data_IF_683814468137
#
_entry.id   IF_683814468137
#
_cell.length_a   1.000
_cell.length_b   1.000
_cell.length_c   1.000
_cell.angle_alpha   90.00
_cell.angle_beta   90.00
_cell.angle_gamma   90.00
#
_symmetry.space_group_name_H-M   'P 1'
#
loop_
_entity.id
_entity.type
_entity.pdbx_description
1 polymer ?
#
# COMPACT_ATOMS: atom_id res chain seq x y z
N UNK A 1 14.21 14.22 -24.56
CA UNK A 1 14.22 13.08 -23.51
C UNK A 1 12.57 12.62 -23.32
N UNK A 2 12.46 11.61 -22.91
CA UNK A 2 10.82 11.21 -22.84
C UNK A 2 10.38 12.05 -21.64
N UNK A 3 9.40 12.32 -21.54
CA UNK A 3 9.11 13.17 -20.08
C UNK A 3 8.29 11.44 -19.25
N UNK A 4 9.27 11.36 -18.36
CA UNK A 4 9.01 10.02 -17.25
C UNK A 4 7.65 10.65 -16.59
N UNK A 5 6.59 9.52 -17.00
CA UNK A 5 5.13 9.95 -16.17
C UNK A 5 5.84 10.22 -14.84
N UNK A 6 4.73 11.27 -14.26
CA UNK A 6 5.20 11.32 -12.82
C UNK A 6 4.26 10.27 -11.65
N UNK A 7 4.25 10.13 -10.53
CA UNK A 7 3.57 8.87 -9.85
C UNK A 7 2.09 9.36 -9.13
N UNK A 8 1.81 10.75 -9.95
CA UNK A 8 0.66 10.93 -9.40
C UNK A 8 -0.59 10.93 -10.63
N UNK A 9 0.25 10.83 -11.69
CA UNK A 9 -0.83 10.38 -13.66
C UNK A 9 -0.37 8.83 -13.56
N UNK A 10 0.45 8.21 -13.19
CA UNK A 10 0.02 6.98 -12.67
C UNK A 10 -0.99 6.29 -12.32
N UNK A 11 -0.69 7.00 -11.06
CA UNK A 11 -2.57 6.69 -10.16
C UNK A 11 -3.50 6.86 -10.65
N UNK A 12 -3.83 8.22 -11.28
CA UNK A 12 -4.86 8.41 -11.93
C UNK A 12 -5.01 7.77 -13.10
N UNK A 13 -4.44 7.70 -13.95
CA UNK A 13 -3.94 6.36 -15.29
C UNK A 13 -4.91 5.10 -15.13
N UNK A 14 -3.94 4.61 -13.80
CA UNK A 14 -4.42 3.22 -13.23
C UNK A 14 -5.80 3.28 -12.75
N UNK A 15 -6.32 4.27 -11.87
CA UNK A 15 -7.75 4.04 -11.49
C UNK A 15 -9.07 4.13 -12.90
N UNK A 16 -8.48 5.19 -13.82
CA UNK A 16 -9.34 5.26 -14.60
C UNK A 16 -9.44 4.25 -15.71
N UNK A 17 -8.13 3.31 -15.85
CA UNK A 17 -8.31 2.00 -16.91
C UNK A 17 -8.85 0.95 -16.22
N UNK A 18 -8.21 0.98 -14.20
CA UNK A 18 -9.40 -0.24 -13.79
C UNK A 18 -10.66 -0.13 -13.44
N UNK A 19 -11.24 1.42 -13.44
CA UNK A 19 -12.68 1.89 -12.87
C UNK A 19 -12.40 1.76 -11.31
N UNK A 20 -11.40 1.66 -10.51
CA UNK A 20 -11.50 1.58 -9.03
C UNK A 20 -10.72 1.91 -8.20
N UNK A 21 -10.48 1.90 -7.15
CA UNK A 21 -9.36 2.21 -6.15
C UNK A 21 -8.69 1.11 -5.14
N UNK A 22 -9.14 -0.10 -6.11
CA UNK A 22 -8.28 -1.04 -4.89
C UNK A 22 -6.72 -0.89 -5.16
N UNK A 23 -6.19 -1.60 -3.73
CA UNK A 23 -5.23 -1.72 -3.93
C UNK A 23 -4.99 -3.24 -3.22
N UNK A 24 -4.62 -4.28 -3.87
CA UNK A 24 -4.72 -5.20 -3.87
C UNK A 24 -2.97 -5.92 -2.86
N UNK A 25 -3.33 -5.88 -1.79
CA UNK A 25 -2.02 -6.55 -1.16
C UNK A 25 -1.59 -7.84 -0.93
N UNK A 26 -0.14 -8.52 -1.19
CA UNK A 26 0.15 -9.66 -1.78
C UNK A 26 1.17 -9.95 -0.28
N UNK A 27 0.22 -10.45 0.71
CA UNK A 27 1.67 -10.60 1.85
C UNK A 27 1.04 -12.52 2.18
N UNK A 28 1.95 -13.08 1.84
CA UNK A 28 1.26 -14.35 2.01
C UNK A 28 1.62 -14.99 3.38
N UNK A 29 1.15 -16.02 3.18
CA UNK A 29 0.47 -16.70 4.36
C UNK A 29 0.76 -17.86 4.44
N UNK A 30 2.12 -18.60 4.10
CA UNK A 30 2.11 -20.12 3.43
C UNK A 30 1.63 -21.27 3.74
N UNK A 31 1.22 -21.34 5.03
CA UNK A 31 0.02 -22.19 5.72
C UNK A 31 -1.07 -21.86 5.44
N UNK A 32 -1.95 -21.11 4.59
CA UNK A 32 -2.69 -21.12 4.12
C UNK A 32 -2.80 -21.55 3.05
N UNK A 33 -2.14 -21.77 1.65
CA UNK A 33 -1.77 -21.31 0.37
C UNK A 33 -2.08 -22.96 0.08
N UNK A 34 -2.25 -23.55 -1.30
CA UNK A 34 -2.33 -24.34 -2.07
C UNK A 34 -0.82 -25.09 -2.30
N UNK A 35 -0.66 -26.31 -2.41
CA UNK A 35 0.49 -26.65 -2.96
C UNK A 35 1.74 -26.94 -1.50
N UNK A 36 1.04 -27.98 -0.75
CA UNK A 36 1.34 -28.31 0.63
C UNK A 36 2.81 -29.27 0.25
N UNK A 37 2.99 -29.60 -0.95
CA UNK A 37 3.98 -30.82 -1.55
C UNK A 37 5.06 -29.78 -2.06
N UNK A 38 4.97 -28.44 -2.20
CA UNK A 38 5.98 -27.67 -2.96
C UNK A 38 6.75 -27.15 -1.82
N UNK A 39 7.74 -26.62 -2.11
CA UNK A 39 8.52 -25.78 -1.87
C UNK A 39 8.49 -24.52 -1.80
N UNK A 40 8.79 -23.25 -0.29
CA UNK A 40 7.96 -22.07 -0.43
C UNK A 40 7.74 -21.36 -1.63
N UNK A 41 8.89 -21.02 -2.22
CA UNK A 41 9.53 -19.94 -3.35
C UNK A 41 7.81 -20.82 -4.51
N UNK A 42 8.09 -22.06 -4.81
CA UNK A 42 7.19 -22.52 -5.80
C UNK A 42 5.82 -22.28 -5.13
N UNK A 43 5.21 -22.92 -3.95
CA UNK A 43 4.09 -22.61 -3.67
C UNK A 43 3.03 -21.36 -3.70
N UNK A 44 4.12 -20.21 -3.15
CA UNK A 44 3.89 -18.94 -3.60
C UNK A 44 3.90 -18.72 -4.79
N UNK A 45 4.35 -18.56 -5.54
CA UNK A 45 4.81 -18.22 -7.41
C UNK A 45 3.76 -18.74 -8.29
N UNK A 46 3.11 -20.42 -7.61
CA UNK A 46 2.35 -20.88 -8.21
C UNK A 46 0.95 -20.31 -8.26
N UNK A 47 0.75 -20.06 -6.73
CA UNK A 47 -0.35 -19.66 -6.50
C UNK A 47 -0.90 -18.24 -7.23
N UNK A 48 0.17 -17.20 -6.61
CA UNK A 48 0.00 -16.21 -7.37
C UNK A 48 0.21 -16.09 -9.27
N UNK A 49 0.40 -17.14 -9.71
CA UNK A 49 0.29 -17.08 -11.07
C UNK A 49 -1.05 -17.43 -11.13
N UNK A 50 -1.57 -18.75 -10.74
CA UNK A 50 -2.92 -18.81 -11.14
C UNK A 50 -4.02 -18.04 -10.98
N UNK A 51 -3.98 -16.70 -9.48
CA UNK A 51 -5.07 -16.36 -9.62
C UNK A 51 -4.47 -14.88 -10.58
N UNK A 52 -3.68 -14.65 -10.80
CA UNK A 52 -3.35 -13.47 -11.56
C UNK A 52 -3.55 -13.68 -12.80
N UNK A 53 -3.35 -15.19 -13.64
CA UNK A 53 -4.54 -15.61 -14.77
C UNK A 53 -5.35 -15.51 -15.00
N UNK A 54 -6.36 -16.39 -13.62
CA UNK A 54 -7.53 -15.90 -13.53
C UNK A 54 -8.46 -14.35 -13.28
N UNK A 55 -7.57 -13.65 -12.94
CA UNK A 55 -7.98 -12.36 -12.88
C UNK A 55 -8.08 -11.47 -13.87
N UNK A 56 -6.99 -11.84 -14.80
CA UNK A 56 -6.57 -11.36 -16.16
C UNK A 56 -7.64 -11.71 -17.38
N UNK A 57 -7.80 -13.16 -17.22
CA UNK A 57 -9.49 -13.47 -18.32
C UNK A 57 -10.34 -13.09 -17.65
N UNK A 58 -10.67 -12.70 -16.49
CA UNK A 58 -12.21 -11.93 -16.28
C UNK A 58 -12.09 -10.99 -15.91
N UNK A 59 -10.58 -9.98 -16.46
CA UNK A 59 -10.94 -8.43 -16.18
C UNK A 59 -11.38 -7.99 -15.13
N UNK A 60 -10.50 -8.50 -13.51
CA UNK A 60 -10.48 -8.17 -12.31
C UNK A 60 -9.31 -7.73 -12.56
N UNK A 61 -8.99 -6.30 -12.07
CA UNK A 61 -8.03 -5.88 -12.44
C UNK A 61 -8.16 -4.55 -11.31
N UNK A 62 -7.25 -4.53 -9.93
CA UNK A 62 -7.40 -3.56 -9.03
C UNK A 62 -6.48 -2.54 -9.81
N UNK A 63 -6.32 -1.40 -8.87
CA UNK A 63 -5.41 -0.39 -9.66
C UNK A 63 -4.27 -0.09 -9.00
N UNK A 64 -3.69 -0.80 -7.93
CA UNK A 64 -2.55 -1.30 -7.44
C UNK A 64 -2.34 -2.78 -6.84
N UNK A 65 -1.26 -2.63 -6.90
CA UNK A 65 -0.76 -4.01 -6.31
C UNK A 65 0.63 -3.12 -5.04
N UNK A 66 0.62 -4.05 -3.97
CA UNK A 66 1.25 -4.27 -2.90
C UNK A 66 1.37 -5.34 -1.52
N UNK A 67 3.09 -5.76 -2.67
CA UNK A 67 3.54 -6.60 -1.27
C UNK A 67 4.27 -6.42 -0.11
N UNK A 68 3.87 -6.58 0.40
CA UNK A 68 4.83 -6.13 1.76
C UNK A 68 6.28 -7.19 2.22
N UNK A 69 7.49 -6.72 1.80
CA UNK A 69 8.36 -7.40 2.27
C UNK A 69 8.83 -8.30 3.09
N UNK A 70 8.23 -7.70 4.24
CA UNK A 70 8.21 -8.78 5.67
C UNK A 70 7.51 -10.06 5.41
N UNK A 71 6.82 -10.62 4.67
CA UNK A 71 6.20 -11.43 4.44
C UNK A 71 6.81 -12.48 4.00
N UNK A 72 7.80 -11.97 3.33
CA UNK A 72 8.54 -12.69 2.53
C UNK A 72 10.36 -12.70 2.85
N UNK A 73 10.71 -11.51 3.28
CA UNK A 73 12.07 -11.50 3.55
C UNK A 73 12.31 -12.65 5.45
N UNK A 74 11.16 -12.50 5.82
CA UNK A 74 10.92 -13.67 7.38
C UNK A 74 10.72 -15.37 6.79
N UNK A 75 10.52 -15.35 5.49
CA UNK A 75 11.20 -17.14 4.66
C UNK A 75 12.30 -17.33 4.96
N UNK A 76 13.39 -16.16 4.56
CA UNK A 76 14.70 -16.29 4.17
C UNK A 76 15.07 -16.97 5.43
N UNK A 77 16.61 -17.78 5.40
CA UNK A 77 17.67 -18.40 5.91
C UNK A 77 18.78 -17.83 5.36
N UNK A 78 19.30 -16.49 5.35
CA UNK A 78 20.72 -15.80 5.21
C UNK A 78 21.92 -16.59 5.46
N UNK A 79 21.66 -17.07 6.68
CA UNK A 79 22.68 -17.33 7.30
C UNK A 79 23.01 -19.22 7.18
N UNK A 80 22.42 -19.69 6.53
CA UNK A 80 21.83 -21.06 5.72
C UNK A 80 21.99 -20.84 4.03
N UNK A 81 22.39 -19.89 3.55
CA UNK A 81 21.93 -19.45 1.86
C UNK A 81 20.69 -19.72 1.29
N UNK A 82 19.86 -19.84 2.31
CA UNK A 82 18.65 -19.49 1.52
C UNK A 82 17.54 -18.79 1.47
N UNK A 83 17.20 -18.04 0.08
CA UNK A 83 16.16 -17.05 0.36
C UNK A 83 15.47 -17.06 -0.43
N UNK A 84 14.80 -18.25 -0.37
CA UNK A 84 13.20 -18.89 -0.75
C UNK A 84 12.12 -17.74 -0.51
N UNK A 85 12.18 -16.87 0.52
CA UNK A 85 11.29 -16.03 0.54
C UNK A 85 11.56 -14.65 -0.44
N UNK A 86 12.82 -14.06 -0.30
CA UNK A 86 13.09 -13.21 -1.18
C UNK A 86 12.90 -13.60 -2.90
N UNK A 87 13.29 -14.89 -3.25
CA UNK A 87 12.70 -15.51 -4.59
C UNK A 87 11.76 -15.30 -4.78
N UNK A 88 10.46 -15.92 -3.56
CA UNK A 88 9.65 -15.85 -4.03
C UNK A 88 8.91 -14.42 -4.34
N UNK A 89 9.39 -13.45 -3.84
CA UNK A 89 8.70 -11.87 -4.20
C UNK A 89 9.56 -11.32 -5.10
N UNK A 90 10.52 -11.91 -5.78
CA UNK A 90 11.28 -11.96 -7.26
C UNK A 90 10.24 -12.10 -8.30
N UNK A 91 9.69 -13.95 -8.19
CA UNK A 91 8.87 -14.04 -9.06
C UNK A 91 7.55 -13.45 -9.14
N UNK A 92 6.87 -12.98 -7.59
CA UNK A 92 5.85 -12.26 -7.87
C UNK A 92 5.64 -10.85 -8.85
N UNK A 93 7.32 -10.60 -8.42
CA UNK A 93 7.05 -8.99 -8.94
C UNK A 93 7.11 -9.53 -10.77
N UNK A 94 7.77 -10.35 -10.93
CA UNK A 94 7.75 -10.69 -12.51
C UNK A 94 6.69 -11.22 -13.40
N UNK A 95 5.64 -11.89 -12.51
CA UNK A 95 4.20 -11.85 -12.58
C UNK A 95 3.51 -10.96 -12.54
N UNK A 96 3.83 -9.92 -11.91
CA UNK A 96 2.90 -8.66 -11.73
C UNK A 96 3.24 -7.80 -13.21
N UNK A 97 4.69 -7.16 -13.64
CA UNK A 97 5.36 -6.93 -14.77
C UNK A 97 4.52 -7.69 -16.13
N UNK A 98 4.60 -9.10 -15.76
CA UNK A 98 3.64 -9.94 -17.75
C UNK A 98 2.60 -10.12 -17.04
N UNK A 99 1.77 -10.17 -16.21
CA UNK A 99 0.04 -9.79 -16.42
C UNK A 99 -0.10 -8.43 -16.25
N UNK A 100 0.47 -7.47 -15.08
CA UNK A 100 -0.29 -6.14 -15.02
C UNK A 100 0.73 -4.96 -15.08
N UNK A 101 1.02 -4.88 -16.50
CA UNK A 101 2.24 -4.07 -17.12
C UNK A 101 2.29 -2.63 -16.67
N UNK A 102 0.59 -1.81 -16.57
CA UNK A 102 0.09 -0.63 -16.10
C UNK A 102 -0.24 -0.50 -14.83
N UNK A 103 0.04 -1.37 -14.36
CA UNK A 103 -0.65 -1.34 -12.94
C UNK A 103 0.52 -0.80 -11.92
N UNK A 104 0.54 -0.05 -10.87
CA UNK A 104 1.44 0.40 -9.90
C UNK A 104 1.78 -0.42 -8.95
N UNK A 105 3.22 -0.90 -8.24
CA UNK A 105 3.38 -1.30 -7.48
C UNK A 105 3.93 -0.75 -6.49
N UNK A 106 3.54 -0.74 -5.29
CA UNK A 106 3.73 -0.40 -4.15
C UNK A 106 4.37 -1.43 -2.98
N UNK A 107 5.90 -0.88 -2.80
CA UNK A 107 6.70 -1.92 -2.04
C UNK A 107 6.41 -1.46 -0.57
N UNK A 108 5.57 -2.43 0.40
CA UNK A 108 5.39 -2.21 1.52
C UNK A 108 6.40 -2.53 3.17
N UNK A 109 7.55 -1.66 2.52
CA UNK A 109 8.47 -1.94 3.89
C UNK A 109 8.77 -0.96 5.09
N UNK A 110 7.90 0.52 5.18
CA UNK A 110 7.67 1.11 6.02
C UNK A 110 9.21 1.71 7.32
N UNK A 111 10.25 1.73 5.72
CA UNK A 111 12.06 2.02 6.35
C UNK A 111 11.42 3.22 7.18
N UNK A 112 12.26 3.70 8.63
CA UNK A 112 12.43 4.58 9.21
C UNK A 112 14.02 4.71 9.34
N UNK A 113 15.13 5.25 8.77
CA UNK A 113 16.54 5.29 9.33
C UNK A 113 16.74 6.63 8.38
N UNK A 114 17.96 7.47 8.66
CA UNK A 114 18.33 8.85 8.51
C UNK A 114 19.39 8.80 7.31
N UNK A 115 19.48 10.11 6.61
CA UNK A 115 20.18 10.25 5.57
C UNK A 115 20.88 9.50 4.50
N UNK A 116 22.01 8.76 4.77
CA UNK A 116 22.63 7.81 3.63
C UNK A 116 21.82 6.71 4.21
N UNK A 117 21.86 5.94 5.31
CA UNK A 117 20.77 4.53 5.26
C UNK A 117 20.00 4.96 4.84
N UNK A 118 18.85 5.79 4.85
CA UNK A 118 17.34 5.98 4.36
C UNK A 118 17.64 5.76 2.80
N UNK A 119 19.07 6.69 2.26
CA UNK A 119 18.88 6.56 0.79
C UNK A 119 19.29 4.76 0.10
N UNK A 120 19.64 4.26 0.92
CA UNK A 120 20.28 3.28 0.63
C UNK A 120 18.41 1.76 0.63
N UNK A 121 17.92 2.38 1.60
CA UNK A 121 16.77 1.89 1.65
C UNK A 121 15.83 2.10 0.29
N UNK A 122 15.74 3.10 0.11
CA UNK A 122 15.73 4.18 -1.13
C UNK A 122 15.96 3.37 -2.55
N UNK A 123 17.01 2.99 -2.69
CA UNK A 123 17.96 2.43 -3.53
C UNK A 123 17.08 0.89 -3.72
N UNK A 124 17.69 0.17 -2.25
CA UNK A 124 16.34 -1.41 -1.93
C UNK A 124 15.06 -1.11 -2.55
N UNK A 125 14.25 -0.15 -2.61
CA UNK A 125 12.96 0.08 -3.27
C UNK A 125 12.25 0.41 -4.98
N UNK A 126 13.66 1.43 -5.33
CA UNK A 126 13.15 1.67 -6.46
C UNK A 126 14.11 1.15 -7.40
N UNK A 127 15.63 0.62 -7.09
CA UNK A 127 16.58 0.13 -8.00
C UNK A 127 16.47 -1.61 -8.36
N UNK A 128 16.77 -2.04 -6.95
CA UNK A 128 16.59 -3.48 -6.25
C UNK A 128 15.36 -3.79 -6.83
N UNK A 129 14.50 -3.74 -5.94
CA UNK A 129 12.45 -3.86 -6.49
C UNK A 129 12.17 -3.27 -7.52
N UNK A 130 12.39 -2.39 -8.19
CA UNK A 130 12.04 -1.27 -9.26
C UNK A 130 10.66 -1.17 -8.89
N UNK A 131 10.16 -1.16 -7.68
CA UNK A 131 8.56 -0.61 -7.11
C UNK A 131 8.33 0.94 -7.63
N UNK A 132 7.14 0.91 -7.70
CA UNK A 132 6.61 2.22 -8.17
C UNK A 132 6.49 3.51 -7.14
N UNK A 133 6.17 2.53 -6.12
CA UNK A 133 6.18 3.45 -4.15
C UNK A 133 7.01 2.63 -3.09
N UNK A 134 6.92 3.08 -2.54
CA UNK A 134 7.04 2.37 -1.17
C UNK A 134 6.59 3.36 -0.07
N UNK A 135 6.72 2.38 1.19
CA UNK A 135 5.96 3.00 2.89
C UNK A 135 7.41 3.47 3.73
N UNK A 136 7.00 4.68 3.97
CA UNK A 136 8.19 5.30 5.48
C UNK A 136 7.47 5.74 6.31
N UNK A 137 8.42 5.79 7.72
CA UNK A 137 7.96 6.43 8.94
C UNK A 137 8.54 7.42 8.95
N UNK A 138 7.98 8.64 9.72
CA UNK A 138 8.02 10.35 9.40
C UNK A 138 8.94 10.15 10.78
N UNK A 139 8.75 9.14 11.32
CA UNK A 139 9.10 9.76 12.85
C UNK A 139 10.58 10.40 13.42
N UNK A 140 11.30 10.00 12.33
CA UNK A 140 12.78 10.71 12.82
C UNK A 140 12.78 11.88 11.49
N UNK A 141 11.86 12.43 10.89
CA UNK A 141 12.14 13.73 10.47
C UNK A 141 12.00 13.79 8.94
N UNK A 142 12.42 14.91 8.29
CA UNK A 142 13.16 15.08 6.82
C UNK A 142 14.20 14.39 6.38
N UNK A 143 15.16 14.10 6.84
CA UNK A 143 16.37 13.05 6.93
C UNK A 143 15.69 11.83 6.30
N UNK A 144 14.78 11.15 7.08
CA UNK A 144 14.48 10.06 7.06
C UNK A 144 13.25 10.18 5.77
N UNK A 145 12.50 10.84 5.28
CA UNK A 145 11.50 10.84 4.04
C UNK A 145 12.43 11.37 2.77
N UNK A 146 12.64 12.73 2.41
CA UNK A 146 13.26 12.91 1.23
C UNK A 146 14.17 12.05 0.94
N UNK A 147 15.29 11.05 1.24
CA UNK A 147 16.23 10.28 0.55
C UNK A 147 15.58 9.40 -0.19
N UNK A 148 14.00 9.22 -0.38
CA UNK A 148 13.09 8.27 -1.10
C UNK A 148 12.15 9.47 -2.20
N UNK A 149 12.51 10.50 -1.92
CA UNK A 149 12.13 11.39 -2.99
C UNK A 149 12.59 11.57 -4.49
N UNK A 150 12.22 10.16 -5.31
CA UNK A 150 12.81 10.41 -6.58
C UNK A 150 11.76 10.41 -7.80
N UNK A 151 12.30 10.98 -8.83
CA UNK A 151 11.41 11.65 -9.39
C UNK A 151 10.55 9.95 -10.16
N UNK A 152 9.26 10.60 -10.57
CA UNK A 152 8.63 9.73 -11.24
C UNK A 152 7.86 7.77 -9.88
N UNK A 153 8.96 8.46 -9.20
CA UNK A 153 8.07 7.37 -7.82
C UNK A 153 7.01 7.75 -6.70
N UNK A 154 6.47 7.48 -6.06
CA UNK A 154 5.76 7.29 -4.93
C UNK A 154 5.91 7.27 -3.35
N UNK A 155 5.83 7.76 -2.57
CA UNK A 155 6.62 7.74 -1.29
C UNK A 155 5.39 7.64 -0.23
N UNK A 156 4.73 6.91 0.71
CA UNK A 156 3.50 6.96 1.78
C UNK A 156 4.07 7.52 2.62
N UNK A 157 4.01 8.13 3.98
CA UNK A 157 4.75 8.44 4.89
C UNK A 157 3.15 7.72 5.55
N UNK A 158 3.56 7.47 6.70
CA UNK A 158 3.04 7.11 8.22
C UNK A 158 2.11 8.28 8.97
N UNK A 159 0.73 8.53 8.68
CA UNK A 159 0.25 8.96 9.25
C UNK A 159 -0.44 9.39 10.10
N UNK A 160 -1.15 8.20 10.03
CA UNK A 160 -2.21 7.84 10.87
C UNK A 160 -2.61 6.70 10.20
N UNK A 161 -2.19 6.03 11.61
CA UNK A 161 -2.07 4.14 11.19
C UNK A 161 -3.59 3.79 11.87
N UNK A 162 -3.56 2.31 11.46
CA UNK A 162 -5.12 1.65 11.45
C UNK A 162 -4.98 0.58 12.87
N UNK A 163 -3.66 0.59 13.58
CA UNK A 163 -3.70 -0.18 14.29
C UNK A 163 -4.46 -0.09 15.79
N UNK A 164 -4.47 -0.34 16.86
CA UNK A 164 -4.70 0.43 18.09
C UNK A 164 -3.48 0.64 19.03
N UNK A 165 -2.55 0.74 18.80
CA UNK A 165 -1.04 1.05 19.29
C UNK A 165 -0.70 2.39 18.95
N UNK A 166 -1.87 2.94 17.39
CA UNK A 166 -0.94 4.33 16.87
C UNK A 166 -1.56 5.29 17.87
N UNK A 167 -2.68 5.01 19.14
CA UNK A 167 -2.91 6.03 19.97
C UNK A 167 -1.82 6.56 21.27
N UNK A 168 -0.70 5.43 21.00
CA UNK A 168 0.58 5.84 21.86
C UNK A 168 1.02 7.10 21.54
N UNK A 169 0.99 7.56 20.25
CA UNK A 169 1.35 8.38 20.35
C UNK A 169 1.19 9.43 19.04
N UNK A 170 0.22 8.93 17.83
CA UNK A 170 -0.25 9.92 17.08
C UNK A 170 -1.49 10.61 17.14
N UNK A 171 -1.86 10.08 18.61
CA UNK A 171 -3.20 10.88 18.79
C UNK A 171 -3.14 11.66 20.09
N UNK A 172 -1.96 11.74 20.31
CA UNK A 172 -1.25 12.88 21.45
C UNK A 172 -1.52 14.20 21.09
N UNK A 173 -2.21 15.23 22.27
CA UNK A 173 -1.91 16.31 21.66
C UNK A 173 -0.85 17.30 21.60
N UNK A 174 -0.18 18.19 20.66
CA UNK A 174 0.39 18.87 20.44
C UNK A 174 0.21 20.31 20.32
N UNK A 175 1.14 20.77 20.63
CA UNK A 175 1.37 22.50 20.53
C UNK A 175 2.08 22.49 19.27
N UNK A 176 1.44 23.38 17.95
CA UNK A 176 2.56 23.52 16.79
C UNK A 176 3.31 25.04 17.44
N UNK A 177 4.38 24.54 17.28
CA UNK A 177 5.31 26.31 17.34
C UNK A 177 5.06 27.51 16.14
N UNK A 178 4.61 26.77 15.08
CA UNK A 178 4.43 27.99 14.07
C UNK A 178 3.24 28.78 14.59
N UNK A 179 1.75 28.35 14.97
CA UNK A 179 0.79 28.66 16.00
C UNK A 179 0.80 28.42 17.14
N UNK A 180 1.35 29.08 18.10
CA UNK A 180 1.34 28.29 19.67
C UNK A 180 -0.12 28.89 20.72
N UNK A 181 -1.24 28.61 20.02
CA UNK A 181 -2.51 28.62 20.06
C UNK A 181 -3.29 27.63 19.67
N UNK A 182 -2.41 26.75 18.71
CA UNK A 182 -3.43 25.76 18.30
C UNK A 182 -3.07 24.24 18.66
N UNK A 183 -3.79 23.50 19.72
CA UNK A 183 -3.82 22.21 20.35
C UNK A 183 -4.55 21.55 19.33
N UNK A 184 -3.62 20.60 18.86
CA UNK A 184 -4.25 18.93 17.61
C UNK A 184 -3.58 18.15 17.84
N UNK A 185 -4.14 16.89 17.35
CA UNK A 185 -3.33 15.85 17.60
C UNK A 185 -2.23 15.77 16.58
N UNK A 186 -0.89 14.59 17.22
CA UNK A 186 0.53 14.75 16.51
C UNK A 186 0.08 14.43 15.08
N UNK A 187 -0.97 13.46 14.45
CA UNK A 187 -1.14 13.11 13.15
C UNK A 187 -1.32 14.40 12.44
N UNK A 188 -2.18 15.15 12.85
CA UNK A 188 -2.38 16.60 12.18
C UNK A 188 -0.65 16.85 11.80
N UNK A 189 -0.30 18.08 12.67
CA UNK A 189 1.28 18.05 12.43
C UNK A 189 1.72 17.36 11.65
N UNK A 190 1.66 15.78 11.34
CA UNK A 190 1.94 15.09 9.94
C UNK A 190 1.87 15.28 8.93
N UNK A 191 0.72 15.11 8.75
CA UNK A 191 0.15 15.66 7.68
C UNK A 191 0.63 17.13 7.15
N UNK A 192 0.61 18.03 7.85
CA UNK A 192 1.05 19.59 7.77
C UNK A 192 2.40 19.14 7.05
N UNK A 193 3.40 18.70 7.44
CA UNK A 193 4.50 18.00 7.27
C UNK A 193 4.68 17.77 5.89
N UNK A 194 3.77 16.06 5.72
CA UNK A 194 3.46 15.41 4.25
C UNK A 194 3.25 16.88 3.27
N UNK A 195 2.37 17.72 3.50
CA UNK A 195 1.97 18.69 2.27
C UNK A 195 3.27 19.67 2.09
N UNK A 196 4.25 20.36 3.23
CA UNK A 196 4.93 20.68 3.09
C UNK A 196 6.16 20.26 2.37
N UNK A 197 6.31 18.53 2.51
CA UNK A 197 7.60 18.12 1.51
C UNK A 197 6.77 17.98 -0.29
N UNK A 198 5.23 17.73 0.03
CA UNK A 198 5.05 17.34 -1.59
C UNK A 198 5.15 19.06 -2.10
N UNK A 199 5.27 19.92 -1.74
CA UNK A 199 5.61 21.35 -2.75
C UNK A 199 6.51 21.61 -3.73
N UNK A 200 7.65 20.51 -3.15
CA UNK A 200 8.99 20.21 -3.87
C UNK A 200 9.15 18.93 -4.30
N UNK A 201 7.92 18.20 -4.13
CA UNK A 201 8.40 16.51 -4.17
C UNK A 201 7.54 15.71 -4.64
N UNK A 202 6.30 16.26 -5.82
CA UNK A 202 5.41 15.45 -6.20
C UNK A 202 5.17 14.12 -6.00
N UNK A 203 4.24 13.44 -5.65
CA UNK A 203 4.50 11.95 -5.46
C UNK A 203 4.76 11.22 -3.86
N UNK A 204 4.55 12.50 -3.00
CA UNK A 204 4.45 12.02 -1.47
C UNK A 204 3.09 11.91 -1.08
N UNK A 205 2.77 11.10 -0.61
CA UNK A 205 1.53 10.97 -0.20
C UNK A 205 1.21 10.23 1.66
N UNK A 206 0.48 9.83 1.59
CA UNK A 206 0.00 9.40 3.10
C UNK A 206 -0.71 8.26 3.04
N UNK A 207 -0.35 7.38 4.35
CA UNK A 207 -1.14 6.22 5.10
C UNK A 207 -1.79 6.53 6.03
N UNK A 208 -2.97 6.72 6.04
CA UNK A 208 -4.17 6.49 6.73
C UNK A 208 -5.17 5.34 6.61
N UNK A 209 -5.33 4.96 7.59
CA UNK A 209 -5.98 4.08 8.44
C UNK A 209 -7.94 4.05 7.98
N UNK A 210 -8.18 3.06 7.49
CA UNK A 210 -10.05 2.92 7.76
C UNK A 210 -10.17 2.98 9.14
N UNK A 211 -9.77 2.25 9.79
CA UNK A 211 -10.69 1.87 10.97
C UNK A 211 -11.29 3.77 12.17
N UNK A 212 -10.99 4.68 11.66
CA UNK A 212 -11.78 5.65 11.93
C UNK A 212 -11.77 6.50 11.49
N UNK A 213 -13.42 6.69 10.89
CA UNK A 213 -13.72 7.43 9.57
C UNK A 213 -13.81 8.66 9.77
N UNK A 214 -14.26 8.94 11.13
CA UNK A 214 -14.07 10.69 11.45
C UNK A 214 -12.51 11.22 10.78
N UNK A 215 -11.56 10.62 11.45
CA UNK A 215 -10.20 11.07 11.08
C UNK A 215 -9.72 10.99 10.26
N UNK A 216 -9.99 9.90 9.12
CA UNK A 216 -9.97 9.82 7.94
C UNK A 216 -10.69 10.96 6.61
N UNK A 217 -11.71 11.57 7.64
CA UNK A 217 -12.78 12.07 6.67
C UNK A 217 -11.74 13.43 6.43
N UNK A 218 -11.46 14.04 8.35
CA UNK A 218 -10.70 15.05 8.76
C UNK A 218 -9.39 15.28 7.71
N UNK A 219 -8.72 14.36 7.76
CA UNK A 219 -6.92 14.31 6.84
C UNK A 219 -7.69 14.38 5.30
N UNK A 220 -8.69 13.58 4.96
CA UNK A 220 -8.72 13.77 3.33
C UNK A 220 -9.23 15.44 2.91
N UNK A 221 -9.85 15.91 3.91
CA UNK A 221 -10.61 17.30 3.50
C UNK A 221 -9.24 18.28 3.49
N UNK A 222 -8.10 17.59 4.65
CA UNK A 222 -6.96 18.66 5.11
C UNK A 222 -6.27 18.68 3.32
N UNK A 223 -6.57 17.17 2.42
CA UNK A 223 -5.34 16.83 1.54
C UNK A 223 -6.02 17.24 0.51
N UNK A 224 -7.86 17.23 0.09
CA UNK A 224 -8.22 17.89 -0.95
C UNK A 224 -7.54 18.85 -1.45
N UNK A 225 -7.93 18.72 -3.08
CA UNK A 225 -7.36 19.83 -3.90
C UNK A 225 -5.54 19.88 -3.97
N UNK A 226 -4.74 18.87 -2.96
CA UNK A 226 -3.22 18.91 -2.85
C UNK A 226 -2.40 18.31 -3.54
N UNK A 227 -3.00 16.99 -4.22
CA UNK A 227 -2.66 16.23 -4.91
C UNK A 227 -1.86 15.30 -4.22
N UNK A 228 -2.33 14.95 -2.97
CA UNK A 228 -1.64 13.87 -1.78
C UNK A 228 -2.62 13.29 -1.91
N UNK A 229 -1.75 11.53 -2.27
CA UNK A 229 -2.16 10.37 -2.39
C UNK A 229 -2.35 9.74 -1.30
N UNK A 230 -3.46 8.76 -1.20
CA UNK A 230 -3.53 8.31 -0.07
C UNK A 230 -3.72 6.75 -0.13
N UNK A 231 -2.95 6.04 0.81
CA UNK A 231 -3.11 4.86 0.94
C UNK A 231 -3.84 4.23 2.37
N UNK A 232 -4.77 3.73 2.32
CA UNK A 232 -6.09 3.47 3.39
C UNK A 232 -6.23 1.93 3.94
N UNK A 233 -5.46 1.32 4.70
CA UNK A 233 -5.37 0.64 5.00
C UNK A 233 -6.29 -0.05 6.03
N UNK A 234 -6.58 -1.20 6.48
CA UNK A 234 -8.10 -1.82 7.43
C UNK A 234 -9.30 -1.79 6.90
N UNK A 235 -9.63 -1.71 5.56
CA UNK A 235 -10.77 -2.16 5.38
C UNK A 235 -10.48 -4.04 5.32
N UNK A 236 -11.58 -4.64 5.76
CA UNK A 236 -12.21 -5.98 5.89
C UNK A 236 -10.86 -6.93 6.85
N UNK A 237 -10.20 -7.12 7.51
CA UNK A 237 -9.70 -8.02 8.80
C UNK A 237 -9.86 -7.05 9.86
N UNK A 238 -9.41 -6.01 9.10
CA UNK A 238 -9.19 -4.93 10.81
C UNK A 238 -10.87 -3.94 11.02
N UNK A 239 -11.94 -4.41 10.05
CA UNK A 239 -12.94 -3.76 10.43
C UNK A 239 -13.51 -2.81 10.02
N UNK A 240 -12.73 -1.96 8.69
CA UNK A 240 -12.96 -0.82 8.07
C UNK A 240 -13.65 -1.91 6.83
N UNK A 241 -14.90 -0.12 6.71
CA UNK A 241 -16.20 -0.67 5.89
C UNK A 241 -15.51 0.08 4.19
N UNK A 242 -15.39 -0.72 3.14
CA UNK A 242 -15.10 0.14 2.10
C UNK A 242 -16.13 1.22 1.71
N UNK A 243 -17.49 0.65 1.60
CA UNK A 243 -18.15 1.79 1.56
C UNK A 243 -18.54 2.74 2.35
N UNK A 244 -17.74 2.80 3.39
CA UNK A 244 -17.67 4.18 4.66
C UNK A 244 -16.91 4.78 3.78
N UNK A 245 -15.10 4.26 3.50
CA UNK A 245 -14.23 5.02 3.46
C UNK A 245 -14.39 5.66 2.11
N UNK A 246 -15.43 5.55 0.89
CA UNK A 246 -15.67 6.05 -0.58
C UNK A 246 -16.21 7.22 0.31
N UNK A 247 -17.28 7.43 0.67
CA UNK A 247 -18.58 8.01 1.27
C UNK A 247 -17.84 9.27 2.05
N UNK A 248 -16.70 8.72 2.57
CA UNK A 248 -15.87 9.96 3.64
C UNK A 248 -14.72 10.47 2.75
N UNK A 249 -14.18 9.76 1.69
CA UNK A 249 -13.54 10.50 0.98
C UNK A 249 -14.41 11.33 -0.36
N UNK A 250 -15.77 10.56 -0.43
CA UNK A 250 -16.50 11.89 -1.67
C UNK A 250 -16.66 13.42 -0.39
N UNK A 251 -17.42 13.00 0.92
CA UNK A 251 -17.70 13.97 1.04
C UNK A 251 -16.62 15.29 1.85
N UNK A 252 -15.58 14.92 1.86
CA UNK A 252 -14.29 15.38 2.35
C UNK A 252 -13.77 16.40 0.94
N UNK A 253 -14.49 15.82 -0.15
CA UNK A 253 -13.95 16.19 -1.57
C UNK A 253 -12.89 16.15 -2.34
N UNK A 254 -12.08 15.18 -1.38
CA UNK A 254 -10.86 14.24 -1.83
C UNK A 254 -11.01 13.53 -3.21
N UNK A 255 -10.03 13.10 -4.03
CA UNK A 255 -10.09 12.91 -5.53
C UNK A 255 -9.60 11.62 -5.34
N UNK A 256 -10.86 10.77 -5.79
CA UNK A 256 -10.86 9.49 -5.72
C UNK A 256 -9.90 9.01 -6.16
N UNK A 257 -9.35 9.41 -7.36
CA UNK A 257 -8.25 8.40 -8.26
C UNK A 257 -7.05 8.51 -7.57
N UNK A 258 -7.03 9.43 -6.90
CA UNK A 258 -5.39 9.31 -5.58
C UNK A 258 -5.19 8.44 -5.04
N UNK A 259 -6.72 7.70 -4.46
CA UNK A 259 -6.81 7.35 -2.70
C UNK A 259 -6.31 5.44 -3.57
N UNK A 260 -6.14 5.14 -2.62
CA UNK A 260 -6.03 3.55 -2.76
C UNK A 260 -6.38 3.02 -1.44
N UNK A 261 -7.93 1.86 -1.30
CA UNK A 261 -7.85 1.54 -0.34
C UNK A 261 -7.63 -0.40 -0.64
N UNK A 262 -6.96 -1.01 0.82
CA UNK A 262 -6.04 -1.42 0.94
C UNK A 262 -6.45 -2.85 1.57
N UNK A 263 -6.76 -3.93 1.20
CA UNK A 263 -6.94 -5.25 2.01
C UNK A 263 -6.11 -6.18 1.28
N UNK A 264 -5.34 -6.88 1.82
CA UNK A 264 -4.82 -8.22 1.99
C UNK A 264 -5.20 -10.26 1.92
N UNK A 265 -5.45 -10.12 3.06
CA UNK A 265 -5.61 -11.38 3.38
C UNK A 265 -6.83 -12.04 3.01
N UNK A 266 -7.74 -11.01 3.42
CA UNK A 266 -9.08 -11.25 2.60
C UNK A 266 -9.55 -11.00 1.37
N UNK A 267 -8.66 -11.15 0.47
CA UNK A 267 -8.12 -10.99 -0.82
C UNK A 267 -7.69 -12.44 -1.32
N UNK A 268 -6.58 -12.54 -0.84
CA UNK A 268 -5.45 -13.50 -0.96
C UNK A 268 -5.91 -14.67 -0.80
N UNK A 269 -6.46 -15.23 0.30
CA UNK A 269 -6.71 -16.46 1.44
C UNK A 269 -7.78 -15.81 2.30
N UNK A 270 -9.20 -15.75 1.57
CA UNK A 270 -10.05 -15.74 2.90
C UNK A 270 -10.57 -16.60 3.52
N UNK A 271 -10.26 -17.80 2.99
CA UNK A 271 -10.78 -19.06 4.32
C UNK A 271 -9.61 -19.14 5.24
N UNK A 272 -8.58 -17.81 5.29
CA UNK A 272 -7.74 -17.35 6.70
C UNK A 272 -6.92 -18.84 7.21
N UNK A 273 -7.13 -19.91 7.15
CA UNK A 273 -5.80 -20.87 7.42
C UNK A 273 -6.62 -22.36 7.05
N UNK A 274 -5.59 -23.05 6.84
CA UNK A 274 -5.85 -25.11 6.54
C UNK A 274 -6.70 -25.41 7.35
N UNK A 275 -7.28 -26.17 6.40
CA UNK A 275 -7.43 -26.77 5.22
C UNK A 275 -7.51 -26.08 4.36
N UNK A 276 -6.82 -25.85 3.21
CA UNK A 276 -7.30 -25.38 2.16
C UNK A 276 -8.91 -25.00 1.23
N UNK A 277 -9.78 -24.63 0.90
CA UNK A 277 -10.75 -25.32 0.59
C UNK A 277 -10.37 -25.63 -1.15
N UNK A 278 -11.50 -26.44 -1.47
CA UNK A 278 -11.62 -26.78 -3.46
C UNK A 278 -11.61 -25.57 -4.07
N UNK A 279 -12.18 -24.61 -3.74
CA UNK A 279 -12.84 -23.39 -4.31
C UNK A 279 -11.83 -22.26 -3.87
N UNK A 280 -10.92 -22.51 -3.64
CA UNK A 280 -9.69 -21.56 -3.30
C UNK A 280 -9.53 -20.54 -3.71
N UNK A 281 -9.70 -20.86 -5.38
CA UNK A 281 -9.90 -19.60 -6.07
C UNK A 281 -10.84 -18.39 -6.77
N UNK A 282 -11.71 -19.39 -6.48
CA UNK A 282 -13.20 -18.75 -6.70
C UNK A 282 -13.53 -17.97 -5.69
N UNK A 283 -12.84 -19.01 -4.41
CA UNK A 283 -13.22 -17.62 -3.24
C UNK A 283 -12.16 -16.41 -3.11
N UNK A 284 -11.01 -16.69 -3.54
CA UNK A 284 -10.28 -15.49 -3.75
C UNK A 284 -10.76 -14.33 -5.01
N UNK A 285 -11.21 -14.76 -5.49
CA UNK A 285 -11.75 -14.05 -6.87
C UNK A 285 -13.10 -13.23 -6.41
N UNK A 286 -14.13 -14.22 -5.81
CA UNK A 286 -15.22 -13.58 -5.38
C UNK A 286 -15.07 -12.26 -4.55
N UNK A 287 -13.54 -12.73 -3.76
CA UNK A 287 -13.35 -11.38 -2.66
C UNK A 287 -13.07 -10.22 -3.77
N UNK A 288 -11.89 -10.61 -4.37
CA UNK A 288 -11.32 -9.14 -5.26
C UNK A 288 -12.63 -8.22 -6.08
N UNK A 289 -13.71 -9.03 -6.91
CA UNK A 289 -14.52 -8.51 -7.46
C UNK A 289 -15.85 -7.82 -6.47
N UNK A 290 -15.91 -7.95 -5.34
CA UNK A 290 -16.49 -7.75 -4.12
C UNK A 290 -16.20 -5.98 -3.83
N UNK A 291 -14.78 -6.39 -3.58
CA UNK A 291 -14.15 -4.93 -3.25
C UNK A 291 -14.17 -3.70 -4.58
N UNK A 292 -13.40 -4.53 -5.77
CA UNK A 292 -13.80 -3.83 -6.80
C UNK A 292 -15.04 -2.88 -7.12
N UNK A 293 -15.81 -3.88 -6.81
CA UNK A 293 -17.43 -3.12 -6.88
C UNK A 293 -17.74 -2.00 -5.68
N UNK A 294 -17.36 -2.35 -4.60
CA UNK A 294 -17.54 -1.48 -3.68
C UNK A 294 -16.35 -0.20 -3.93
N UNK A 295 -15.38 -0.31 -4.50
CA UNK A 295 -14.24 0.64 -4.61
C UNK A 295 -14.51 1.38 -6.13
N UNK A 296 -15.61 0.98 -6.73
CA UNK A 296 -15.91 2.03 -7.86
C UNK A 296 -15.84 3.12 -7.88
N UNK A 297 -15.12 3.97 -9.19
CA UNK A 297 -15.50 5.51 -9.74
C UNK A 297 -15.45 5.61 -10.73
#
# INVERSE_FOLDING_TARGET
>A
GDIKMSYIDKLRESANESGNIVCMGLDPIVSALPGEEKDIRSRIADYFATLFKRMRIEGTIPAAFKPNIGYYSSLDRPREEDFSGSLALVDVMDLLDAYFPTIPVILDSKRGDIARSSGNYATEAFDAWQADATTVSPYMGTDSVLPFCKEGKGVYVLNRTSNPGSSDFQARSVIDRIDEREVHPLYTSVAHKIFDWSKEHPGIGAVVGATNIQELETIASYYAGKNIPLLIPGVGSQGGSAPDVINALKESGYELDLARINSSSGLTHPWKKAPVPETYLEDSLCAIHKLIDECAI
#
